data_IF_288150537380
#
_entry.id   IF_288150537380
#
_cell.length_a   1.000
_cell.length_b   1.000
_cell.length_c   1.000
_cell.angle_alpha   90.00
_cell.angle_beta   90.00
_cell.angle_gamma   90.00
#
_symmetry.space_group_name_H-M   'P 1'
#
loop_
_entity.id
_entity.type
_entity.pdbx_description
1 polymer ?
#
# COMPACT_ATOMS: atom_id res chain seq x y z
N UNK A 1 -2.22 10.37 2.89
CA UNK A 1 -1.97 10.94 1.64
C UNK A 1 -2.14 9.87 0.47
N UNK A 2 -1.67 8.80 0.40
CA UNK A 2 -1.73 7.64 -0.11
C UNK A 2 -3.35 6.93 -0.50
N UNK A 3 -4.06 7.42 0.49
CA UNK A 3 -5.54 6.47 0.80
C UNK A 3 -6.09 7.68 -0.43
N UNK A 4 -6.28 8.66 -0.45
CA UNK A 4 -6.75 10.27 -0.77
C UNK A 4 -6.41 9.67 -2.30
N UNK A 5 -5.23 9.94 -2.78
CA UNK A 5 -4.61 9.48 -4.06
C UNK A 5 -5.35 8.38 -4.61
N UNK A 6 -5.14 7.07 -3.63
CA UNK A 6 -6.12 6.41 -4.20
C UNK A 6 -7.85 6.31 -5.05
N UNK A 7 -8.36 7.30 -3.62
CA UNK A 7 -9.46 7.84 -3.86
C UNK A 7 -9.98 8.27 -5.10
N UNK A 8 -8.74 9.56 -5.09
CA UNK A 8 -9.18 10.25 -5.92
C UNK A 8 -8.87 9.92 -7.46
N UNK A 9 -8.27 8.63 -7.73
CA UNK A 9 -8.01 8.13 -8.97
C UNK A 9 -9.04 6.98 -9.12
N UNK A 10 -10.45 6.55 -8.51
CA UNK A 10 -10.72 5.81 -8.72
C UNK A 10 -10.33 4.21 -8.48
N UNK A 11 -9.53 4.17 -7.85
CA UNK A 11 -8.43 2.63 -7.94
C UNK A 11 -9.36 1.87 -6.66
N UNK A 12 -9.90 0.77 -6.66
CA UNK A 12 -10.05 -0.02 -5.75
C UNK A 12 -8.54 -0.42 -4.65
N UNK A 13 -9.11 -0.11 -3.78
CA UNK A 13 -8.15 -0.61 -3.10
C UNK A 13 -8.67 -1.22 -1.44
N UNK A 14 -7.94 -2.13 -0.82
CA UNK A 14 -8.26 -2.56 0.63
C UNK A 14 -7.52 -1.66 1.39
N UNK A 15 -8.10 -1.03 2.45
CA UNK A 15 -6.81 -0.83 3.61
C UNK A 15 -6.52 -1.23 4.60
N UNK A 16 -5.86 -2.31 4.90
CA UNK A 16 -5.51 -2.71 6.11
C UNK A 16 -4.19 -2.07 7.37
N UNK A 17 -4.82 -2.21 8.19
CA UNK A 17 -4.57 -1.50 9.44
C UNK A 17 -3.83 -2.37 10.22
N UNK A 18 -2.16 -2.21 10.32
CA UNK A 18 -1.20 -3.06 10.68
C UNK A 18 -1.45 -2.49 11.97
N UNK A 19 -2.36 -1.26 13.36
CA UNK A 19 -2.35 -1.55 14.42
C UNK A 19 -3.03 -2.14 14.94
N UNK A 20 -3.96 -2.29 14.07
CA UNK A 20 -5.19 -3.40 14.02
C UNK A 20 -5.05 -4.80 14.43
N UNK A 21 -4.63 -5.30 13.36
CA UNK A 21 -4.05 -6.31 12.41
C UNK A 21 -2.51 -7.31 12.61
N UNK A 22 -2.35 -7.51 13.91
CA UNK A 22 -0.81 -8.11 14.29
C UNK A 22 0.18 -9.04 13.04
N UNK A 23 -1.32 -9.77 12.53
CA UNK A 23 -0.67 -10.33 11.18
C UNK A 23 -0.01 -9.59 9.70
N UNK A 24 -0.48 -8.56 9.89
CA UNK A 24 0.08 -7.38 8.91
C UNK A 24 1.40 -7.08 9.39
N UNK A 25 1.48 -6.58 10.58
CA UNK A 25 3.06 -6.21 11.37
C UNK A 25 4.07 -7.31 10.69
N UNK A 26 3.82 -8.80 10.68
CA UNK A 26 4.23 -9.85 10.86
C UNK A 26 4.59 -10.12 9.37
N UNK A 27 3.54 -10.57 8.44
CA UNK A 27 3.63 -10.10 6.73
C UNK A 27 4.43 -8.93 6.61
N UNK A 28 4.65 -7.81 6.48
CA UNK A 28 5.37 -6.77 6.14
C UNK A 28 6.92 -6.99 6.77
N UNK A 29 7.26 -7.20 7.77
CA UNK A 29 8.85 -7.61 8.33
C UNK A 29 9.21 -9.34 7.34
N UNK A 30 8.08 -10.26 7.53
CA UNK A 30 8.82 -11.03 6.57
C UNK A 30 9.02 -10.76 5.02
N UNK A 31 8.51 -10.15 4.33
CA UNK A 31 8.78 -9.55 3.33
C UNK A 31 9.77 -8.06 3.61
N UNK A 32 10.38 -7.85 4.60
CA UNK A 32 11.41 -6.65 5.10
C UNK A 32 11.24 -5.31 4.76
N UNK A 33 10.33 -5.28 4.79
CA UNK A 33 9.81 -4.01 5.03
C UNK A 33 9.82 -2.79 6.37
N UNK A 34 10.51 -2.11 6.33
CA UNK A 34 10.50 -1.92 7.65
C UNK A 34 9.67 0.26 7.85
N UNK A 35 8.62 0.31 7.17
CA UNK A 35 8.17 1.24 6.51
C UNK A 35 6.67 1.11 6.45
N UNK A 36 5.69 1.99 6.86
CA UNK A 36 4.44 2.43 6.51
C UNK A 36 4.05 3.42 5.59
N UNK A 37 3.30 3.88 5.12
CA UNK A 37 2.22 3.13 4.45
C UNK A 37 3.30 1.84 3.42
N UNK A 38 2.68 0.71 3.19
CA UNK A 38 2.84 0.06 1.87
C UNK A 38 1.30 -0.21 1.23
N UNK A 39 1.80 -0.35 0.03
CA UNK A 39 0.35 -0.70 -1.20
C UNK A 39 0.75 -1.51 -2.17
N UNK A 40 0.28 -2.88 -1.80
CA UNK A 40 0.15 -4.27 -2.90
C UNK A 40 -0.55 -3.98 -3.90
N UNK A 41 -0.31 -4.16 -5.11
CA UNK A 41 -1.86 -4.37 -5.89
C UNK A 41 -1.05 -5.50 -7.05
N UNK A 42 -1.69 -5.97 -7.21
CA UNK A 42 -2.13 -6.99 -7.80
C UNK A 42 -1.44 -7.23 -9.90
N UNK A 43 -0.23 -7.20 -9.80
CA UNK A 43 0.53 -7.14 -11.03
C UNK A 43 1.26 -6.10 -10.98
N UNK A 44 1.81 -5.43 -9.95
CA UNK A 44 2.51 -4.22 -9.87
C UNK A 44 3.62 -4.41 -8.70
N UNK A 45 4.60 -3.85 -8.62
CA UNK A 45 5.68 -3.91 -7.80
C UNK A 45 4.73 -3.78 -6.21
N UNK A 46 5.60 -4.06 -5.64
CA UNK A 46 4.73 -3.33 -3.97
C UNK A 46 5.62 -2.25 -3.65
N UNK A 47 4.76 -0.88 -3.23
CA UNK A 47 5.30 0.10 -2.73
C UNK A 47 5.87 0.32 -1.44
N UNK A 48 6.40 0.45 -1.11
CA UNK A 48 6.87 0.93 0.26
C UNK A 48 6.76 2.37 0.46
N UNK A 49 6.43 3.19 1.49
CA UNK A 49 5.96 4.79 1.33
C UNK A 49 5.19 5.14 0.88
N UNK A 50 4.97 6.34 1.20
CA UNK A 50 4.24 7.37 0.15
C UNK A 50 5.01 7.51 -1.53
N UNK A 51 4.71 6.95 -2.50
CA UNK A 51 5.13 6.84 -3.66
C UNK A 51 4.33 7.69 -4.70
N UNK A 52 4.24 8.82 -5.04
CA UNK A 52 2.90 9.02 -6.06
C UNK A 52 3.29 8.79 -6.90
N UNK A 53 4.35 8.89 -7.49
CA UNK A 53 4.79 8.44 -8.99
C UNK A 53 4.20 6.84 -9.23
N UNK A 54 4.13 6.11 -8.08
CA UNK A 54 4.07 4.82 -8.44
C UNK A 54 2.61 4.57 -8.42
N UNK A 55 1.84 5.20 -7.34
CA UNK A 55 0.18 4.88 -7.17
C UNK A 55 -0.24 5.65 -8.58
N UNK A 56 0.24 6.44 -9.48
CA UNK A 56 -0.26 6.88 -10.18
C UNK A 56 -0.29 5.78 -11.38
N UNK A 57 0.97 4.82 -11.41
CA UNK A 57 0.54 3.37 -12.22
C UNK A 57 -0.41 2.65 -12.40
N UNK A 58 -0.98 2.78 -10.74
CA UNK A 58 -2.16 2.03 -10.26
C UNK A 58 -3.41 2.78 -11.25
N UNK A 59 -3.09 3.75 -10.27
CA UNK A 59 -4.44 4.56 -11.51
C UNK A 59 -4.74 4.71 -13.27
N UNK A 60 -5.13 3.70 -14.07
CA UNK A 60 -5.03 3.40 -15.17
C UNK A 60 -6.60 3.30 -15.75
#
# INVERSE_FOLDING_TARGET
MTKRFLEENNVDFDERNISEDDNAIDYLKDQGFQAVPVVEATGFDTIAGFRPDMLKKLAV
#
